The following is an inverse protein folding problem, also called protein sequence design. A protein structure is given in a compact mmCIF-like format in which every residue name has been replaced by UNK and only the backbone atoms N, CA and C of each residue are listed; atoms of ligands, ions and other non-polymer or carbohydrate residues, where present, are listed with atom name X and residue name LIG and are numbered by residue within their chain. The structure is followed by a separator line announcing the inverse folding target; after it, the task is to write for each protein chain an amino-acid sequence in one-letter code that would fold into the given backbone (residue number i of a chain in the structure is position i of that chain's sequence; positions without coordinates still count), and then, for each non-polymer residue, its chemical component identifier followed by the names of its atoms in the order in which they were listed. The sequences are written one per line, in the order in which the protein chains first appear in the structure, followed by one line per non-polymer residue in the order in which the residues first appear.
data_IF_754098578070
#
_entry.id   IF_754098578070
#
_cell.length_a   1.000
_cell.length_b   1.000
_cell.length_c   1.000
_cell.angle_alpha   90.00
_cell.angle_beta   90.00
_cell.angle_gamma   90.00
#
_symmetry.space_group_name_H-M   'P 1'
#
loop_
_entity.id
_entity.type
_entity.pdbx_description
1 polymer ?
#
# COMPACT_ATOMS: atom_id res chain seq x y z
N UNK A 1 -17.37 -21.97 2.71
CA UNK A 1 -17.94 -22.72 3.55
C UNK A 1 -16.89 -22.22 5.03
N UNK A 2 -17.82 -21.13 5.64
CA UNK A 2 -16.31 -20.88 6.64
C UNK A 2 -16.81 -21.34 8.05
N UNK A 3 -16.42 -21.94 8.81
CA UNK A 3 -16.53 -22.56 10.38
C UNK A 3 -17.52 -22.02 11.27
N UNK A 4 -17.98 -22.31 11.50
CA UNK A 4 -19.07 -21.70 12.81
C UNK A 4 -18.13 -21.25 13.89
N UNK A 5 -17.84 -20.42 14.13
CA UNK A 5 -16.67 -19.73 14.81
C UNK A 5 -15.68 -18.60 14.77
N UNK A 6 -15.41 -18.58 13.23
CA UNK A 6 -14.34 -17.68 13.01
C UNK A 6 -15.45 -16.33 13.28
N UNK A 7 -14.60 -15.35 13.75
CA UNK A 7 -14.95 -13.90 13.44
C UNK A 7 -14.81 -13.59 12.05
N UNK A 8 -16.75 -12.90 11.89
CA UNK A 8 -16.89 -12.87 10.34
C UNK A 8 -15.81 -11.13 10.17
N UNK A 9 -14.75 -11.69 9.23
CA UNK A 9 -13.79 -10.33 8.95
C UNK A 9 -14.82 -9.26 7.88
N UNK A 10 -14.60 -8.61 9.19
CA UNK A 10 -15.65 -7.03 8.40
C UNK A 10 -14.14 -6.26 7.36
N UNK A 11 -14.65 -5.99 6.23
CA UNK A 11 -13.76 -4.99 5.63
C UNK A 11 -13.99 -4.01 6.12
N UNK A 12 -13.05 -3.03 5.90
CA UNK A 12 -12.87 -1.78 7.17
C UNK A 12 -12.03 -0.89 6.07
N UNK A 13 -11.58 -0.84 5.23
CA UNK A 13 -11.21 -0.54 3.92
C UNK A 13 -10.75 -0.79 2.72
N UNK A 14 -11.46 -0.56 1.51
CA UNK A 14 -10.84 -1.08 0.52
C UNK A 14 -10.55 0.27 -0.58
N UNK A 15 -9.40 -0.26 -1.63
CA UNK A 15 -9.04 1.19 -2.21
C UNK A 15 -7.69 1.02 -3.26
N UNK A 16 -7.85 1.71 -4.01
CA UNK A 16 -6.28 1.87 -4.78
C UNK A 16 -5.34 3.11 -4.50
N UNK A 17 -4.23 2.86 -4.67
CA UNK A 17 -3.07 4.03 -5.13
C UNK A 17 -3.59 5.08 -5.69
N UNK A 18 -3.39 6.43 -5.54
CA UNK A 18 -3.40 7.44 -6.53
C UNK A 18 -2.62 7.13 -7.22
N UNK A 19 -2.79 8.26 -8.39
CA UNK A 19 -1.54 8.44 -9.63
C UNK A 19 -1.13 9.49 -9.11
N UNK A 20 -0.86 10.17 -8.41
CA UNK A 20 -0.38 11.34 -7.87
C UNK A 20 1.42 10.84 -7.32
N UNK A 21 0.94 9.07 -7.00
CA UNK A 21 2.00 8.61 -6.42
C UNK A 21 3.15 8.44 -7.62
N UNK A 22 2.92 8.32 -9.10
CA UNK A 22 3.76 8.67 -10.22
C UNK A 22 3.72 10.34 -10.62
N UNK A 23 3.40 11.12 -9.53
CA UNK A 23 3.13 12.65 -10.20
C UNK A 23 4.92 12.94 -10.68
N UNK A 24 6.16 12.83 -10.11
CA UNK A 24 7.45 12.55 -10.23
C UNK A 24 7.77 12.33 -11.66
N UNK A 25 7.35 11.19 -12.07
CA UNK A 25 7.60 10.17 -13.24
C UNK A 25 6.68 10.80 -14.27
N UNK A 26 5.04 11.66 -14.09
CA UNK A 26 4.80 12.02 -15.55
C UNK A 26 5.74 13.52 -15.65
N UNK A 27 5.54 14.38 -14.44
CA UNK A 27 6.58 15.73 -14.61
C UNK A 27 7.80 15.18 -15.84
N UNK A 28 8.95 14.22 -15.36
CA UNK A 28 9.50 14.00 -16.08
C UNK A 28 9.53 13.31 -17.39
N UNK A 29 8.03 12.63 -17.77
CA UNK A 29 7.86 12.38 -19.06
C UNK A 29 7.70 13.60 -19.73
N UNK A 30 7.03 14.46 -19.15
CA UNK A 30 6.66 15.79 -20.32
C UNK A 30 8.05 16.52 -20.38
N UNK A 31 8.83 16.79 -19.41
CA UNK A 31 10.23 17.26 -19.75
C UNK A 31 11.11 16.55 -20.69
N UNK A 32 10.97 15.39 -20.64
CA UNK A 32 11.75 14.24 -21.79
C UNK A 32 10.62 14.81 -23.10
N UNK A 33 9.37 14.88 -23.41
CA UNK A 33 8.69 14.90 -24.55
C UNK A 33 8.87 16.57 -24.74
N UNK A 34 9.10 17.23 -24.28
CA UNK A 34 9.17 18.96 -24.48
C UNK A 34 10.80 18.93 -24.84
N UNK A 35 11.71 18.53 -24.19
CA UNK A 35 12.89 18.42 -25.01
C UNK A 35 12.97 17.47 -26.53
N UNK A 36 12.45 16.65 -26.58
CA UNK A 36 12.31 15.98 -27.70
C UNK A 36 11.75 16.74 -29.12
N UNK A 37 10.66 17.67 -28.33
CA UNK A 37 9.89 18.40 -29.34
C UNK A 37 10.49 19.82 -30.16
N UNK A 38 11.88 20.09 -28.78
CA UNK A 38 12.58 21.60 -28.71
C UNK A 38 13.51 21.21 -29.61
N UNK A 39 13.71 20.26 -29.53
CA UNK A 39 15.07 19.41 -30.69
C UNK A 39 14.53 19.04 -32.52
N UNK A 40 13.44 18.71 -32.01
CA UNK A 40 12.98 18.98 -33.11
C UNK A 40 12.70 20.00 -34.27
N UNK A 41 12.36 20.73 -33.41
CA UNK A 41 12.28 22.21 -34.09
C UNK A 41 13.14 22.76 -34.35
N UNK A 42 13.99 22.74 -33.35
CA UNK A 42 15.08 23.64 -33.43
C UNK A 42 16.41 23.26 -34.66
N UNK A 43 16.81 21.62 -34.20
CA UNK A 43 17.19 21.19 -34.95
C UNK A 43 17.48 21.25 -36.59
N UNK A 44 16.73 20.38 -36.66
CA UNK A 44 16.38 19.74 -37.57
C UNK A 44 14.93 19.24 -38.20
N UNK A 45 13.78 19.77 -38.79
CA UNK A 45 12.23 19.77 -38.66
C UNK A 45 12.21 19.11 -39.70
N UNK A 46 13.25 18.82 -40.89
CA UNK A 46 12.72 17.54 -41.74
C UNK A 46 13.11 16.14 -41.56
N UNK A 47 13.79 15.63 -40.50
CA UNK A 47 13.94 14.09 -39.84
C UNK A 47 12.82 13.67 -38.95
N UNK A 48 11.67 13.30 -39.27
CA UNK A 48 10.36 12.54 -38.72
C UNK A 48 10.82 12.07 -37.58
N UNK A 49 11.67 10.75 -37.85
CA UNK A 49 12.21 10.12 -37.02
C UNK A 49 12.50 10.52 -35.61
N UNK A 50 13.02 12.14 -35.36
CA UNK A 50 13.07 12.81 -34.02
C UNK A 50 11.94 12.25 -33.08
N UNK A 51 10.72 12.21 -33.75
CA UNK A 51 9.64 12.38 -33.02
C UNK A 51 9.04 10.76 -32.74
N UNK A 52 10.19 9.79 -33.06
CA UNK A 52 9.94 7.95 -32.41
C UNK A 52 10.51 8.60 -31.27
N UNK A 53 11.57 9.14 -30.62
CA UNK A 53 11.85 9.60 -29.67
C UNK A 53 10.63 9.54 -28.40
N UNK A 54 9.38 10.32 -28.92
CA UNK A 54 8.06 11.05 -28.24
C UNK A 54 7.75 9.07 -27.31
N UNK A 55 7.88 8.21 -28.16
CA UNK A 55 7.16 6.57 -27.94
C UNK A 55 7.89 6.18 -26.38
N UNK A 56 9.13 6.53 -26.04
CA UNK A 56 9.35 5.91 -24.86
C UNK A 56 8.87 7.10 -23.86
N UNK A 57 8.72 7.61 -23.94
CA UNK A 57 8.31 8.73 -22.31
C UNK A 57 6.64 8.07 -22.38
N UNK A 58 6.05 8.24 -23.56
CA UNK A 58 5.00 8.03 -23.19
C UNK A 58 4.74 6.52 -23.03
N UNK A 59 5.43 5.10 -23.60
CA UNK A 59 4.85 4.09 -22.72
C UNK A 59 5.34 4.15 -21.64
N UNK A 60 6.56 4.64 -21.39
CA UNK A 60 7.25 4.53 -19.46
C UNK A 60 5.51 5.37 -18.75
N UNK A 61 5.61 6.41 -19.15
CA UNK A 61 4.12 6.80 -18.58
C UNK A 61 2.96 5.77 -18.27
N UNK A 62 2.78 5.49 -19.54
CA UNK A 62 1.65 4.19 -19.95
C UNK A 62 1.73 2.95 -19.00
N UNK A 63 2.88 2.00 -18.66
CA UNK A 63 3.12 1.37 -17.96
C UNK A 63 3.25 1.23 -16.20
N UNK A 64 3.64 3.43 -16.02
CA UNK A 64 3.55 3.60 -14.58
C UNK A 64 2.31 3.25 -14.70
N UNK A 65 1.06 4.31 -15.33
CA UNK A 65 -0.23 4.22 -15.11
C UNK A 65 -1.23 2.83 -15.02
N UNK A 66 -0.87 1.93 -15.36
CA UNK A 66 -1.50 0.67 -15.70
C UNK A 66 -0.91 -0.20 -14.16
N UNK A 67 0.65 -0.16 -13.83
CA UNK A 67 0.79 -0.54 -12.66
C UNK A 67 0.12 0.12 -11.21
N UNK A 68 0.13 1.44 -11.43
CA UNK A 68 -0.91 1.50 -9.96
C UNK A 68 -2.28 1.29 -10.56
N UNK A 69 -2.60 1.24 -11.36
CA UNK A 69 -4.27 0.57 -11.21
C UNK A 69 -4.29 -1.16 -11.11
N UNK A 70 -3.25 -1.51 -10.90
CA UNK A 70 -3.56 -2.52 -10.63
C UNK A 70 -3.07 -3.21 -9.44
N UNK A 71 -2.86 -2.02 -8.60
CA UNK A 71 -2.86 -2.14 -7.15
C UNK A 71 -4.06 -2.31 -6.61
N UNK A 72 -4.18 -3.29 -5.68
CA UNK A 72 -5.69 -2.98 -4.95
C UNK A 72 -5.46 -3.22 -3.22
N UNK A 73 -5.56 -2.84 -2.23
CA UNK A 73 -5.60 -2.38 -1.14
C UNK A 73 -7.06 -2.96 -0.34
N UNK A 74 -6.55 -3.93 0.57
CA UNK A 74 -8.14 -4.35 1.20
C UNK A 74 -7.46 -4.51 3.05
N UNK A 75 -8.24 -3.66 3.62
CA UNK A 75 -7.96 -4.03 5.28
C UNK A 75 -9.13 -4.30 5.95
N UNK A 76 -9.02 -5.49 6.59
CA UNK A 76 -10.06 -6.19 6.88
C UNK A 76 -10.36 -6.00 8.69
N UNK A 77 -10.63 -6.63 9.38
CA UNK A 77 -10.29 -6.60 10.85
C UNK A 77 -9.33 -7.08 11.42
N UNK A 78 -8.64 -8.14 10.65
CA UNK A 78 -7.54 -9.07 10.95
C UNK A 78 -6.21 -8.89 10.25
N UNK A 79 -6.51 -8.56 8.83
CA UNK A 79 -5.85 -8.87 8.14
C UNK A 79 -5.62 -7.04 6.99
N UNK A 80 -4.52 -7.27 6.57
CA UNK A 80 -4.13 -6.29 5.28
C UNK A 80 -3.68 -7.41 3.70
N UNK A 81 -4.88 -7.40 2.97
CA UNK A 81 -4.21 -7.53 1.64
C UNK A 81 -3.81 -6.52 0.66
N UNK A 82 -2.75 -7.07 -0.02
CA UNK A 82 -2.41 -5.82 -0.99
C UNK A 82 -2.31 -7.38 -2.26
N UNK A 83 -3.04 -6.69 -3.13
CA UNK A 83 -3.01 -7.70 -4.16
C UNK A 83 -2.22 -6.83 -5.66
N UNK A 84 -1.08 -6.76 -6.31
CA UNK A 84 -0.46 -6.11 -7.43
C UNK A 84 -0.50 -7.61 -8.65
N UNK A 85 -0.16 -6.66 -9.53
CA UNK A 85 -0.19 -7.72 -10.92
C UNK A 85 -1.00 -7.17 -11.83
N UNK A 86 -0.15 -7.18 -13.46
CA UNK A 86 -1.50 -7.23 -14.68
C UNK A 86 -1.50 -8.52 -15.72
N UNK A 87 -0.59 -9.02 -15.23
CA UNK A 87 -0.65 -10.46 -15.93
C UNK A 87 -0.81 -11.57 -15.10
N UNK A 88 0.09 -11.38 -13.60
CA UNK A 88 0.08 -12.52 -12.77
C UNK A 88 -0.05 -11.59 -11.37
N UNK A 89 -1.04 -12.10 -10.87
CA UNK A 89 -1.53 -11.54 -9.58
C UNK A 89 -0.62 -12.04 -8.29
N UNK A 90 -0.28 -11.25 -8.09
CA UNK A 90 0.71 -11.75 -6.38
C UNK A 90 -0.44 -10.98 -5.34
N UNK A 91 -0.92 -11.42 -4.69
CA UNK A 91 -1.54 -11.22 -3.13
C UNK A 91 -0.55 -11.66 -2.19
N UNK A 92 0.17 -9.75 -1.23
CA UNK A 92 0.30 -10.29 -0.22
C UNK A 92 -0.81 -10.25 1.11
N UNK A 93 -0.60 -10.80 2.34
CA UNK A 93 -1.55 -10.56 3.41
C UNK A 93 -0.55 -10.60 4.49
N UNK A 94 -0.56 -9.77 5.23
CA UNK A 94 0.12 -9.38 6.22
C UNK A 94 -1.12 -9.22 7.87
N UNK A 95 -1.10 -10.07 9.03
CA UNK A 95 -2.20 -9.82 10.08
C UNK A 95 -1.60 -8.77 10.81
N UNK A 96 -2.44 -8.12 10.92
CA UNK A 96 -2.85 -6.51 11.94
C UNK A 96 -2.08 -6.88 12.79
N UNK A 97 -1.76 -8.34 14.20
CA UNK A 97 -1.11 -8.33 15.47
C UNK A 97 -0.03 -7.84 14.83
N UNK A 98 0.86 -8.12 14.27
CA UNK A 98 2.15 -8.07 13.10
C UNK A 98 2.94 -6.68 13.36
N UNK A 99 1.94 -5.58 13.03
CA UNK A 99 2.19 -4.41 12.90
C UNK A 99 2.63 -4.26 14.19
N UNK A 100 4.34 -3.23 14.37
CA UNK A 100 4.58 -2.70 15.05
C UNK A 100 4.72 -1.37 15.14
N UNK A 101 4.88 -0.25 14.10
CA UNK A 101 5.16 0.81 14.39
C UNK A 101 4.49 1.30 12.54
N UNK A 102 3.83 2.36 13.06
CA UNK A 102 2.84 3.42 11.73
C UNK A 102 3.50 4.28 11.64
N UNK A 103 3.89 4.63 10.17
CA UNK A 103 4.39 5.94 10.16
C UNK A 103 3.65 6.11 8.88
N UNK A 104 3.13 7.91 9.05
CA UNK A 104 2.70 8.17 8.41
C UNK A 104 3.82 9.68 7.78
N UNK A 105 3.42 9.32 6.39
CA UNK A 105 4.38 10.44 5.23
C UNK A 105 3.45 10.59 4.34
N UNK A 106 3.37 12.26 4.20
CA UNK A 106 3.04 13.24 3.92
C UNK A 106 3.72 13.92 2.89
N UNK A 107 4.54 13.80 2.13
CA UNK A 107 5.10 14.56 0.82
C UNK A 107 3.88 15.66 -0.07
N UNK A 108 4.70 17.48 0.16
CA UNK A 108 3.70 17.88 0.08
C UNK A 108 2.93 18.41 -1.19
N UNK A 109 2.87 17.49 -1.90
CA UNK A 109 2.16 17.24 -3.14
C UNK A 109 1.06 16.72 -2.92
N UNK A 110 1.46 15.47 -2.14
CA UNK A 110 0.69 14.29 -1.61
C UNK A 110 -0.88 14.73 -0.78
N UNK A 111 -0.21 16.18 0.03
CA UNK A 111 -0.99 16.52 1.16
C UNK A 111 -1.84 18.07 0.51
N UNK A 112 -1.66 18.57 -0.53
CA UNK A 112 -2.15 19.80 -1.34
C UNK A 112 -3.76 18.56 -1.65
N UNK A 113 -3.32 17.27 -1.82
CA UNK A 113 -4.64 16.84 -2.60
C UNK A 113 -5.39 15.98 -1.65
N UNK A 114 -5.12 16.17 -0.04
CA UNK A 114 -5.42 15.50 1.02
C UNK A 114 -4.77 14.05 1.21
N UNK A 115 -3.93 13.79 0.32
CA UNK A 115 -3.23 11.91 0.34
C UNK A 115 -2.33 12.14 1.34
N UNK A 116 -1.74 10.91 1.78
CA UNK A 116 -0.63 10.47 2.43
C UNK A 116 -0.07 9.12 2.11
N UNK A 117 0.94 8.33 2.12
CA UNK A 117 1.44 7.44 2.46
C UNK A 117 1.24 6.71 3.92
N UNK A 118 0.98 5.61 4.03
CA UNK A 118 0.85 4.79 5.33
C UNK A 118 2.02 3.73 5.62
N UNK A 119 3.12 3.95 6.28
CA UNK A 119 3.96 2.85 6.23
C UNK A 119 4.04 2.37 7.72
N UNK A 120 3.68 0.96 7.21
CA UNK A 120 3.54 -0.40 8.47
C UNK A 120 4.82 -1.40 8.45
N UNK A 121 5.64 -1.05 9.51
CA UNK A 121 6.89 -1.81 10.18
C UNK A 121 6.01 -2.86 10.82
N UNK A 122 6.45 -4.32 10.45
CA UNK A 122 6.18 -5.82 11.19
C UNK A 122 7.38 -5.86 11.40
N UNK A 123 6.71 -7.45 12.38
CA UNK A 123 7.54 -8.29 13.13
C UNK A 123 8.09 -9.43 12.00
N UNK A 124 7.64 -9.78 10.46
CA UNK A 124 7.63 -10.69 9.72
C UNK A 124 8.70 -10.12 8.72
N UNK A 125 9.44 -11.39 8.64
CA UNK A 125 10.52 -11.30 8.09
C UNK A 125 10.70 -11.24 6.31
N UNK A 126 9.51 -11.80 6.22
CA UNK A 126 8.96 -11.63 4.55
C UNK A 126 8.82 -9.96 4.37
N UNK A 127 8.00 -9.57 4.97
CA UNK A 127 7.63 -8.65 4.65
C UNK A 127 7.81 -7.55 6.10
N UNK A 128 8.76 -6.88 5.85
CA UNK A 128 9.77 -6.50 6.78
C UNK A 128 8.84 -4.85 6.78
N UNK A 129 8.35 -3.96 5.90
CA UNK A 129 7.42 -3.07 5.59
C UNK A 129 6.38 -3.30 4.84
N UNK A 130 5.45 -2.82 4.87
CA UNK A 130 4.30 -2.59 3.79
C UNK A 130 3.69 -1.09 3.89
N UNK A 131 4.00 -0.57 2.29
CA UNK A 131 3.63 0.95 1.97
C UNK A 131 2.62 1.36 1.56
N UNK A 132 1.33 1.85 2.42
CA UNK A 132 0.40 2.12 1.39
C UNK A 132 0.56 3.53 0.62
N UNK A 133 0.38 3.58 -0.79
CA UNK A 133 0.63 4.70 -1.03
C UNK A 133 -0.75 5.42 -1.63
N UNK A 134 -0.35 7.13 -1.46
CA UNK A 134 -1.26 7.98 -1.49
C UNK A 134 -2.98 7.71 -1.24
N UNK A 135 -3.13 6.97 -0.53
CA UNK A 135 -4.26 6.57 0.17
C UNK A 135 -4.85 8.06 0.89
N UNK A 136 -6.17 8.13 0.31
CA UNK A 136 -7.11 9.18 1.02
C UNK A 136 -7.06 9.31 2.11
N UNK A 137 -7.01 10.40 3.39
CA UNK A 137 -7.67 10.52 4.69
C UNK A 137 -6.25 9.40 5.24
N UNK A 138 -5.20 9.70 5.37
CA UNK A 138 -4.00 8.64 5.16
C UNK A 138 -4.12 8.91 6.61
N UNK A 139 -4.06 10.22 7.49
CA UNK A 139 -3.84 9.91 9.05
C UNK A 139 -5.42 8.94 9.92
N UNK A 140 -6.30 9.71 9.20
CA UNK A 140 -7.72 8.89 9.63
C UNK A 140 -7.46 7.24 9.23
N UNK A 141 -7.26 6.77 8.15
CA UNK A 141 -6.86 5.28 7.69
C UNK A 141 -5.73 5.04 9.05
N UNK A 142 -4.37 5.31 9.35
CA UNK A 142 -3.48 4.92 10.30
C UNK A 142 -4.29 4.69 11.58
N UNK A 143 -5.06 5.55 11.86
CA UNK A 143 -5.84 5.51 13.38
C UNK A 143 -6.42 4.75 12.93
N UNK A 144 -7.49 4.20 12.55
CA UNK A 144 -8.35 2.98 12.09
C UNK A 144 -7.04 1.93 12.25
N UNK A 145 -6.11 1.53 11.62
CA UNK A 145 -5.24 0.32 11.44
C UNK A 145 -4.92 0.30 12.73
N UNK A 146 -4.57 0.85 13.67
CA UNK A 146 -3.83 1.11 14.83
C UNK A 146 -5.34 0.60 15.90
N UNK A 147 -6.43 1.04 15.85
CA UNK A 147 -7.10 0.81 16.73
C UNK A 147 -7.92 -0.62 16.56
N UNK A 148 -8.04 -1.08 15.45
CA UNK A 148 -7.71 -2.68 15.46
C UNK A 148 -6.65 -3.35 15.42
N UNK A 149 -5.44 -2.97 15.54
CA UNK A 149 -4.48 -3.68 15.68
C UNK A 149 -4.41 -3.89 17.22
N UNK A 150 -5.03 -2.75 18.02
CA UNK A 150 -4.78 -2.90 19.44
C UNK A 150 -5.90 -3.75 19.89
N UNK A 151 -7.07 -3.94 19.28
CA UNK A 151 -8.17 -4.62 20.16
C UNK A 151 -7.71 -6.37 19.16
N UNK A 152 -6.74 -6.35 18.29
CA UNK A 152 -6.61 -7.95 17.95
C UNK A 152 -5.67 -8.72 18.96
N UNK A 153 -4.72 -7.86 19.46
CA UNK A 153 -3.59 -7.72 20.20
C UNK A 153 -4.28 -8.24 21.73
N UNK A 154 -5.38 -7.40 22.30
CA UNK A 154 -6.15 -7.89 23.06
C UNK A 154 -6.96 -9.19 23.51
N UNK A 155 -7.09 -9.25 21.61
CA UNK A 155 -8.12 -10.63 22.12
C UNK A 155 -7.36 -11.63 22.59
N UNK A 156 -6.27 -11.59 21.83
CA UNK A 156 -4.88 -12.48 21.96
C UNK A 156 -4.91 -12.83 22.90
N UNK A 157 -4.06 -11.63 23.86
CA UNK A 157 -3.63 -11.94 25.25
C UNK A 157 -4.68 -11.96 26.55
N UNK A 158 -6.05 -12.03 26.44
CA UNK A 158 -6.92 -12.49 26.91
C UNK A 158 -7.18 -13.91 26.60
N UNK A 159 -6.78 -14.68 25.40
CA UNK A 159 -7.09 -15.86 24.84
C UNK A 159 -5.50 -16.85 25.42
N UNK A 160 -4.72 -16.72 25.42
CA UNK A 160 -3.69 -16.75 25.88
C UNK A 160 -3.33 -17.22 27.87
N UNK A 161 -4.19 -16.11 28.62
CA UNK A 161 -4.56 -16.22 29.54
C UNK A 161 -5.53 -16.99 30.31
N UNK A 162 -6.37 -17.48 29.20
CA UNK A 162 -7.20 -18.59 29.60
C UNK A 162 -7.29 -20.34 29.20
N UNK A 163 -6.11 -20.34 28.52
CA UNK A 163 -5.42 -21.48 27.94
C UNK A 163 -4.63 -22.17 29.11
N UNK A 164 -3.88 -21.35 30.15
CA UNK A 164 -3.03 -21.51 30.74
C UNK A 164 -3.97 -21.31 32.24
N UNK A 165 -4.66 -23.19 32.62
CA UNK A 165 -5.22 -23.17 33.98
C UNK A 165 -4.47 -22.65 34.80
N UNK A 166 -5.16 -22.26 36.15
CA UNK A 166 -4.06 -22.13 37.37
C UNK A 166 -3.78 -23.66 37.78
N UNK A 167 -2.32 -23.71 38.19
CA UNK A 167 -1.38 -24.68 38.35
C UNK A 167 -2.25 -24.79 39.63
N UNK A 168 -2.97 -25.84 39.96
CA UNK A 168 -3.84 -26.38 41.37
C UNK A 168 -2.21 -26.74 41.87
N UNK A 169 -1.38 -25.99 42.92
CA UNK A 169 -0.71 -25.83 43.92
C UNK A 169 -1.55 -27.44 45.32
N UNK A 170 -0.77 -28.41 44.73
CA UNK A 170 -1.61 -29.51 45.70
C UNK A 170 -0.96 -29.45 46.92
N UNK A 171 -1.73 -28.73 48.39
CA UNK A 171 -0.74 -29.08 49.41
C UNK A 171 0.01 -30.04 49.98
N UNK A 172 1.32 -30.38 50.52
CA UNK A 172 1.92 -31.29 50.73
C UNK A 172 1.71 -31.28 52.03
N UNK A 173 0.65 -32.68 52.81
CA UNK A 173 0.69 -33.19 53.80
C UNK A 173 1.68 -33.60 54.23
#
# INVERSE_FOLDING_TARGET
MSLPGEPEEIIVWRGTPSQWTNFGAYFFCVLLAAGVTAGYLLLSPRQPLILVGLIVPLLWAMSRWIATKCRRYEITSERIKVTTGLFSRQTSELELYRVRDYTLVEPMWLRLVGRGNVILTTADRTTPQLVLHAVPSAAALKDQIRTHTERMRQRRGVRDLEIDPPSTSEPST
#
